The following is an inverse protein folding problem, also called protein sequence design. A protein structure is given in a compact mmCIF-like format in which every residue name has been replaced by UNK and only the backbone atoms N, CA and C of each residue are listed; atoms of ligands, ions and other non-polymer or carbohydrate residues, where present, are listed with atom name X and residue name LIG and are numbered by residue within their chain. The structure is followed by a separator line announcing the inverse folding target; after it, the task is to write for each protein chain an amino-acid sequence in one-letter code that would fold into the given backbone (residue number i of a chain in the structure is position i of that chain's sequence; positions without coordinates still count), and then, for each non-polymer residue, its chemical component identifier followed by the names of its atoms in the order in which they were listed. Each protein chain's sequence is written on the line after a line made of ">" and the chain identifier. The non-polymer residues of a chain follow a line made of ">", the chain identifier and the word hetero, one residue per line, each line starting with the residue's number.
data_IF_250969790379
#
_entry.id   IF_250969790379
#
_cell.length_a   1.000
_cell.length_b   1.000
_cell.length_c   1.000
_cell.angle_alpha   90.00
_cell.angle_beta   90.00
_cell.angle_gamma   90.00
#
_symmetry.space_group_name_H-M   'P 1'
#
loop_
_entity.id
_entity.type
_entity.pdbx_description
1 polymer ?
#
# COMPACT_ATOMS: atom_id res chain seq x y z
N UNK A 1 25.02 40.42 53.11
CA UNK A 1 24.45 40.59 51.62
C UNK A 1 25.22 39.77 50.83
N UNK A 2 25.29 38.87 50.72
CA UNK A 2 26.57 38.25 49.88
C UNK A 2 25.26 37.58 48.95
N UNK A 3 25.44 37.76 47.13
CA UNK A 3 24.85 37.21 46.41
C UNK A 3 24.78 35.71 45.88
N UNK A 4 24.70 34.99 45.97
CA UNK A 4 24.41 33.43 45.77
C UNK A 4 23.89 34.16 44.17
N UNK A 5 24.69 33.44 43.16
CA UNK A 5 25.09 33.55 41.61
C UNK A 5 24.04 32.14 41.71
N UNK A 6 23.02 31.20 41.61
CA UNK A 6 22.47 30.25 41.07
C UNK A 6 22.41 30.19 39.35
N UNK A 7 23.89 29.95 38.61
CA UNK A 7 23.61 29.52 36.85
C UNK A 7 22.42 28.45 36.83
N UNK A 8 21.54 28.37 36.20
CA UNK A 8 20.20 27.43 36.31
C UNK A 8 20.67 27.01 34.44
N UNK A 9 20.89 25.69 34.59
CA UNK A 9 22.13 24.87 33.41
C UNK A 9 20.31 23.95 33.16
N UNK A 10 20.14 25.24 31.95
CA UNK A 10 19.23 24.29 30.80
C UNK A 10 19.87 23.27 30.34
N UNK A 11 19.94 21.96 30.82
CA UNK A 11 20.11 20.86 29.89
C UNK A 11 18.71 21.04 28.79
N UNK A 12 19.69 20.66 27.55
CA UNK A 12 18.84 20.51 26.43
C UNK A 12 18.55 19.03 26.75
N UNK A 13 17.59 18.47 27.36
CA UNK A 13 17.25 17.05 26.53
C UNK A 13 17.32 17.05 25.17
N UNK A 14 18.25 16.98 24.26
CA UNK A 14 18.19 16.27 23.29
C UNK A 14 17.06 15.33 22.99
N UNK A 15 15.76 15.26 23.38
CA UNK A 15 14.83 14.27 22.59
C UNK A 15 15.09 13.33 21.52
N UNK A 16 16.42 12.45 21.05
CA UNK A 16 16.74 11.63 20.16
C UNK A 16 15.35 11.42 19.86
N UNK A 17 14.33 11.72 18.79
CA UNK A 17 13.51 11.00 18.31
C UNK A 17 14.22 9.60 18.29
N UNK A 18 13.26 8.54 18.97
CA UNK A 18 13.89 7.18 18.47
C UNK A 18 12.91 6.85 17.47
N UNK A 19 13.28 6.63 16.31
CA UNK A 19 12.47 6.33 15.10
C UNK A 19 11.78 5.35 15.46
N UNK A 20 10.34 5.17 15.69
CA UNK A 20 9.41 4.22 16.11
C UNK A 20 10.31 3.07 15.12
N UNK A 21 10.51 1.53 15.91
CA UNK A 21 10.80 0.94 14.82
C UNK A 21 9.97 0.45 13.81
N UNK A 22 9.25 -0.16 13.05
CA UNK A 22 8.79 -0.41 11.98
C UNK A 22 7.88 -2.21 12.43
N UNK A 23 6.45 -1.40 12.51
CA UNK A 23 5.65 -2.59 13.15
C UNK A 23 5.38 -3.64 11.68
N UNK A 24 6.58 -4.59 11.88
CA UNK A 24 6.65 -5.63 11.16
C UNK A 24 5.57 -6.52 10.81
N UNK A 25 5.02 -6.88 12.09
CA UNK A 25 3.85 -7.74 12.07
C UNK A 25 2.66 -7.41 11.52
N UNK A 26 2.56 -6.46 11.32
CA UNK A 26 1.00 -5.23 10.90
C UNK A 26 1.52 -5.27 9.41
N UNK A 27 3.00 -5.03 8.44
CA UNK A 27 3.00 -5.25 7.32
C UNK A 27 3.07 -6.28 7.09
N UNK A 28 3.63 -7.52 7.15
CA UNK A 28 3.40 -9.13 7.11
C UNK A 28 1.77 -9.13 7.14
N UNK A 29 1.04 -8.94 7.91
CA UNK A 29 -0.49 -8.82 7.40
C UNK A 29 -0.90 -8.27 6.68
N UNK A 30 -0.65 -7.07 6.30
CA UNK A 30 -1.56 -6.09 5.27
C UNK A 30 -0.58 -7.19 3.74
N UNK A 31 0.44 -7.45 3.68
CA UNK A 31 0.80 -8.33 2.74
C UNK A 31 -0.31 -9.62 2.11
N UNK A 32 -1.21 -10.26 3.20
CA UNK A 32 -1.81 -11.08 2.68
C UNK A 32 -3.36 -10.33 2.76
N UNK A 33 -3.88 -9.11 3.27
CA UNK A 33 -5.05 -8.78 3.61
C UNK A 33 -5.78 -8.34 2.17
N UNK A 34 -6.96 -9.73 2.30
CA UNK A 34 -7.78 -9.23 0.90
C UNK A 34 -8.23 -8.03 1.00
N UNK A 35 -8.77 -7.18 1.69
CA UNK A 35 -8.86 -5.50 1.90
C UNK A 35 -7.91 -4.72 1.09
N UNK A 36 -6.64 -4.91 1.16
CA UNK A 36 -5.39 -4.38 0.86
C UNK A 36 -5.15 -4.93 -0.64
N UNK A 37 -4.85 -6.19 -0.68
CA UNK A 37 -4.84 -6.89 -2.13
C UNK A 37 -5.65 -6.66 -3.08
N UNK A 38 -7.00 -6.70 -2.44
CA UNK A 38 -8.20 -6.70 -3.35
C UNK A 38 -8.41 -5.20 -3.93
N UNK A 39 -7.66 -4.44 -3.72
CA UNK A 39 -7.56 -3.25 -4.40
C UNK A 39 -6.58 -2.89 -5.87
N UNK A 40 -6.01 -3.99 -5.81
CA UNK A 40 -5.14 -4.41 -7.01
C UNK A 40 -5.25 -5.64 -7.65
N UNK A 41 -5.60 -6.71 -7.27
CA UNK A 41 -5.60 -8.33 -7.74
C UNK A 41 -7.28 -8.29 -7.88
N UNK A 42 -7.66 -8.49 -8.73
CA UNK A 42 -7.06 -8.97 -10.19
C UNK A 42 -6.39 -7.59 -10.96
N UNK A 43 -5.19 -7.62 -11.63
CA UNK A 43 -5.00 -6.85 -12.13
C UNK A 43 -5.79 -5.36 -12.96
N UNK A 44 -6.71 -6.15 -13.61
CA UNK A 44 -8.01 -5.96 -13.76
C UNK A 44 -9.19 -4.99 -12.72
N UNK A 45 -8.56 -4.99 -12.02
CA UNK A 45 -9.40 -3.68 -10.80
C UNK A 45 -9.03 -2.59 -12.06
N UNK A 46 -10.37 -1.54 -11.25
CA UNK A 46 -10.68 -0.17 -12.10
C UNK A 46 -11.30 -0.43 -13.62
N UNK A 47 -11.40 -1.92 -14.29
CA UNK A 47 -12.08 -2.23 -15.23
C UNK A 47 -11.48 -1.46 -16.52
N UNK A 48 -12.03 -1.49 -17.72
CA UNK A 48 -11.78 -0.81 -18.57
C UNK A 48 -11.08 0.23 -18.93
N UNK A 49 -10.78 1.50 -17.51
CA UNK A 49 -10.65 2.77 -17.44
C UNK A 49 -9.80 2.97 -16.73
N UNK A 50 -9.54 2.56 -15.80
CA UNK A 50 -8.23 2.46 -14.43
C UNK A 50 -7.70 1.60 -14.45
N UNK A 51 -6.78 1.29 -13.77
CA UNK A 51 -5.73 0.33 -13.53
C UNK A 51 -5.07 0.67 -12.16
N UNK A 52 -5.81 0.05 -11.38
CA UNK A 52 -5.30 0.89 -9.44
C UNK A 52 -3.81 0.61 -9.49
N UNK A 53 -3.81 -1.38 -9.57
CA UNK A 53 -2.54 -1.27 -9.90
C UNK A 53 -1.37 -0.32 -10.78
N UNK A 54 -1.58 -0.20 -11.61
CA UNK A 54 -0.75 0.98 -12.48
C UNK A 54 -0.26 2.62 -11.45
N UNK A 55 -1.78 2.69 -11.20
CA UNK A 55 -1.69 4.02 -10.27
C UNK A 55 -0.64 4.21 -8.79
N UNK A 56 -0.64 2.94 -8.08
CA UNK A 56 0.42 2.33 -7.61
C UNK A 56 1.41 2.37 -7.39
N UNK A 57 1.65 1.94 -8.62
CA UNK A 57 3.45 1.64 -9.05
C UNK A 57 3.71 3.30 -9.41
N UNK A 58 2.55 3.83 -10.16
CA UNK A 58 3.01 5.12 -10.79
C UNK A 58 3.40 6.27 -9.19
N UNK A 59 2.56 6.12 -8.51
CA UNK A 59 2.69 6.69 -7.16
C UNK A 59 4.13 6.38 -6.26
N UNK A 60 4.86 5.13 -6.50
CA UNK A 60 6.15 5.21 -5.79
C UNK A 60 6.86 5.67 -7.23
N UNK A 61 6.87 5.93 -8.00
CA UNK A 61 7.83 6.60 -8.72
C UNK A 61 7.73 7.93 -8.86
N UNK A 62 6.71 8.55 -8.33
CA UNK A 62 6.54 9.86 -8.26
C UNK A 62 6.78 10.46 -6.94
N UNK A 63 6.82 9.60 -5.54
CA UNK A 63 7.29 9.87 -4.70
C UNK A 63 8.90 9.78 -4.56
N UNK A 64 9.78 8.50 -5.36
CA UNK A 64 10.75 8.50 -5.59
C UNK A 64 11.44 9.66 -6.34
N UNK A 65 11.04 10.00 -7.44
CA UNK A 65 11.34 11.26 -8.31
C UNK A 65 12.04 12.74 -7.66
N UNK A 66 11.49 12.65 -6.27
CA UNK A 66 12.15 13.89 -5.64
C UNK A 66 13.84 13.60 -5.50
N UNK A 67 14.29 12.31 -5.30
CA UNK A 67 15.92 12.20 -5.03
C UNK A 67 16.89 13.07 -5.46
N UNK A 68 17.41 13.54 -4.50
CA UNK A 68 19.13 14.28 -4.96
C UNK A 68 19.99 13.10 -4.10
N UNK A 69 20.90 12.32 -4.56
CA UNK A 69 21.68 11.47 -4.37
C UNK A 69 23.10 12.35 -4.07
N UNK A 70 22.98 13.50 -4.54
CA UNK A 70 24.47 13.56 -3.81
C UNK A 70 24.07 14.26 -2.80
N UNK A 71 22.54 15.21 -1.85
CA UNK A 71 22.56 15.85 -1.25
C UNK A 71 22.12 14.49 0.10
N UNK A 72 21.61 13.05 -0.72
CA UNK A 72 20.95 12.42 0.50
C UNK A 72 19.66 12.52 0.68
N UNK A 73 18.72 13.75 -0.29
CA UNK A 73 17.27 14.25 0.39
C UNK A 73 16.20 13.55 -0.30
N UNK A 74 14.57 13.26 -0.13
CA UNK A 74 14.00 13.27 -1.05
C UNK A 74 13.72 11.81 -1.64
N UNK A 75 12.79 11.09 -1.90
CA UNK A 75 12.99 9.36 -2.58
C UNK A 75 11.74 9.22 -1.95
N UNK A 76 12.09 8.22 -1.75
CA UNK A 76 10.78 7.38 -0.62
C UNK A 76 10.42 7.43 0.25
N UNK A 77 9.92 8.24 0.98
CA UNK A 77 9.86 8.98 1.90
C UNK A 77 8.09 9.87 2.53
N UNK A 78 7.14 9.29 1.33
CA UNK A 78 6.01 9.49 1.78
C UNK A 78 5.45 10.81 1.55
N UNK A 79 6.40 11.77 0.99
CA UNK A 79 6.40 13.48 0.71
C UNK A 79 5.66 13.77 -0.68
N UNK A 80 4.95 12.64 -1.63
CA UNK A 80 3.77 12.85 -2.42
C UNK A 80 2.77 13.16 -1.93
N UNK A 81 2.50 12.76 -0.67
CA UNK A 81 1.26 12.84 0.31
C UNK A 81 0.67 14.37 -0.01
N UNK A 82 1.88 15.36 0.41
CA UNK A 82 1.66 16.71 0.11
C UNK A 82 1.39 17.44 -1.21
N UNK A 83 1.70 16.53 -2.39
CA UNK A 83 1.90 17.42 -3.33
C UNK A 83 0.99 16.67 -5.15
N UNK A 84 -0.37 16.13 -4.38
CA UNK A 84 -1.20 15.59 -5.19
C UNK A 84 -1.81 16.48 -5.88
N UNK A 85 -1.64 17.90 -5.71
CA UNK A 85 -2.18 19.33 -6.12
C UNK A 85 -1.24 19.76 -7.65
N UNK A 86 -0.19 19.02 -7.82
CA UNK A 86 1.27 19.27 -8.58
C UNK A 86 0.70 19.22 -10.17
N UNK A 87 0.78 19.91 -10.95
CA UNK A 87 0.85 19.77 -12.61
C UNK A 87 1.78 18.32 -12.57
N UNK A 88 2.73 18.30 -11.99
CA UNK A 88 3.48 16.71 -12.58
C UNK A 88 2.53 15.47 -12.14
N UNK A 89 1.56 15.87 -10.94
CA UNK A 89 1.10 14.86 -10.67
C UNK A 89 -0.54 14.86 -10.76
N UNK A 90 -1.01 15.33 -11.83
CA UNK A 90 -1.81 16.24 -12.74
C UNK A 90 -3.22 14.90 -12.82
N UNK A 91 -4.58 14.62 -11.95
CA UNK A 91 -5.29 13.74 -11.88
C UNK A 91 -5.66 13.37 -10.70
N UNK A 92 -6.79 12.47 -10.72
CA UNK A 92 -7.43 11.88 -9.03
C UNK A 92 -6.81 10.82 -8.58
N UNK A 93 -5.94 10.15 -8.97
CA UNK A 93 -5.48 8.93 -8.44
C UNK A 93 -4.48 9.00 -7.64
N UNK A 94 -3.30 10.13 -7.41
CA UNK A 94 -2.51 10.07 -6.49
C UNK A 94 -3.30 10.03 -5.15
N UNK A 95 -4.53 11.18 -5.12
CA UNK A 95 -5.61 11.54 -4.09
C UNK A 95 -6.08 10.15 -3.59
N UNK A 96 -6.59 9.42 -4.48
CA UNK A 96 -7.55 8.09 -4.25
C UNK A 96 -6.05 6.86 -3.68
N UNK A 97 -4.78 7.49 -4.09
CA UNK A 97 -4.04 5.83 -3.64
C UNK A 97 -3.73 6.85 -2.54
N UNK A 98 -3.07 7.65 -1.62
CA UNK A 98 -2.80 8.22 -0.82
C UNK A 98 -4.01 7.81 0.27
N UNK A 99 -5.31 8.11 -0.09
CA UNK A 99 -6.56 8.05 0.99
C UNK A 99 -6.77 6.14 0.98
N UNK A 100 -6.22 5.61 -0.08
CA UNK A 100 -6.35 3.96 -0.07
C UNK A 100 -5.53 3.57 1.39
N UNK A 101 -4.34 4.00 0.97
CA UNK A 101 -2.76 3.62 1.74
C UNK A 101 -3.43 4.32 3.38
N UNK A 102 -3.81 5.12 3.47
CA UNK A 102 -4.27 5.83 5.13
C UNK A 102 -5.64 4.71 5.56
N UNK A 103 -6.01 4.59 4.85
CA UNK A 103 -6.90 3.49 5.53
C UNK A 103 -6.55 2.04 6.06
N UNK A 104 -5.56 1.65 5.51
CA UNK A 104 -4.40 0.37 6.17
C UNK A 104 -3.20 0.86 7.17
N UNK A 105 -3.18 2.10 7.25
CA UNK A 105 -1.66 3.03 7.92
C UNK A 105 -2.27 3.01 9.12
N UNK A 106 -1.68 2.10 9.90
CA UNK A 106 -1.83 1.92 11.45
C UNK A 106 -0.29 2.54 12.30
N UNK A 107 -0.22 2.08 13.91
CA UNK A 107 0.84 2.44 14.21
C UNK A 107 2.22 1.53 14.30
N UNK A 108 3.13 2.35 13.38
CA UNK A 108 4.75 1.55 13.56
C UNK A 108 4.52 1.47 11.45
N UNK A 109 3.65 1.88 10.79
CA UNK A 109 3.04 1.64 9.46
C UNK A 109 3.49 2.79 8.92
N UNK A 110 4.76 3.53 8.00
CA UNK A 110 4.60 4.95 7.60
C UNK A 110 3.79 4.44 6.23
N UNK A 111 3.49 5.97 5.76
CA UNK A 111 3.20 6.22 4.48
C UNK A 111 3.97 5.71 3.14
N UNK A 112 5.30 6.38 3.61
CA UNK A 112 6.49 5.83 2.89
C UNK A 112 6.70 4.12 3.00
N UNK A 113 6.28 3.32 3.68
CA UNK A 113 6.51 1.96 3.98
C UNK A 113 5.10 1.34 2.64
N UNK A 114 3.96 1.84 3.26
CA UNK A 114 3.01 1.75 2.30
C UNK A 114 3.34 1.90 0.43
N UNK A 115 3.69 2.78 0.42
CA UNK A 115 3.72 3.78 -1.07
C UNK A 115 4.81 2.32 -1.57
N UNK A 116 6.23 1.53 -1.35
CA UNK A 116 6.36 0.60 -1.70
C UNK A 116 5.69 -1.09 -1.45
N UNK A 117 5.27 -1.37 -0.77
CA UNK A 117 4.46 -2.27 -0.51
C UNK A 117 2.96 -2.21 -1.03
N UNK A 118 2.18 -1.06 -1.87
CA UNK A 118 1.85 -1.04 -2.47
C UNK A 118 2.04 -0.97 -3.90
N UNK A 119 3.19 -0.81 -4.42
CA UNK A 119 4.03 -1.14 -5.43
C UNK A 119 4.42 -2.13 -6.12
N UNK A 120 4.86 -3.11 -5.33
CA UNK A 120 5.12 -4.30 -5.00
C UNK A 120 3.82 -5.27 -4.90
N UNK A 121 3.07 -5.06 -4.31
CA UNK A 121 1.66 -6.11 -4.35
C UNK A 121 1.10 -5.65 -6.01
N UNK A 122 1.45 -4.74 -6.66
CA UNK A 122 0.72 -4.19 -7.85
C UNK A 122 1.70 -4.81 -8.59
N UNK A 123 2.76 -4.63 -8.55
CA UNK A 123 3.38 -5.51 -9.49
C UNK A 123 2.95 -7.24 -9.71
N UNK A 124 3.12 -8.09 -8.61
CA UNK A 124 2.74 -8.91 -8.39
C UNK A 124 1.53 -9.50 -8.60
N UNK A 125 0.17 -8.44 -8.52
CA UNK A 125 -1.25 -8.80 -8.92
C UNK A 125 -1.24 -8.50 -10.26
N UNK A 126 -0.69 -7.82 -10.73
CA UNK A 126 0.04 -7.91 -12.42
C UNK A 126 0.75 -9.44 -13.02
N UNK A 127 1.02 -10.26 -12.36
CA UNK A 127 1.85 -11.38 -12.72
C UNK A 127 3.33 -10.96 -13.08
N UNK A 128 3.81 -9.90 -12.77
CA UNK A 128 5.11 -9.75 -12.27
C UNK A 128 6.13 -10.26 -11.47
N UNK A 129 7.28 -10.14 -11.19
CA UNK A 129 8.46 -10.95 -10.25
C UNK A 129 8.44 -10.14 -8.81
N UNK A 130 8.65 -11.41 -8.20
CA UNK A 130 8.51 -10.63 -6.66
C UNK A 130 9.91 -10.32 -6.26
N UNK A 131 9.50 -8.92 -5.77
CA UNK A 131 10.62 -8.37 -5.29
C UNK A 131 10.60 -7.49 -3.91
N UNK A 132 11.54 -8.10 -2.87
CA UNK A 132 12.26 -7.74 -1.99
C UNK A 132 11.27 -6.62 -1.08
N UNK A 133 10.84 -6.68 -0.06
CA UNK A 133 10.27 -5.81 0.46
C UNK A 133 10.78 -5.54 2.06
N UNK A 134 11.70 -4.82 1.95
CA UNK A 134 12.20 -3.74 2.90
C UNK A 134 11.38 -2.47 3.41
N UNK A 135 11.69 -2.52 5.38
CA UNK A 135 10.52 -1.30 5.95
C UNK A 135 11.31 -0.65 6.55
N UNK A 136 11.10 0.65 7.33
CA UNK A 136 11.82 1.24 8.32
C UNK A 136 11.86 2.79 7.81
N UNK A 137 11.32 3.36 6.49
CA UNK A 137 11.04 4.35 5.72
C UNK A 137 10.41 5.27 6.89
N UNK A 138 11.08 6.71 6.90
CA UNK A 138 10.10 7.69 7.82
C UNK A 138 9.20 8.61 6.50
N UNK A 139 8.52 8.66 7.33
CA UNK A 139 7.19 9.73 6.55
C UNK A 139 7.67 10.85 6.79
N UNK A 140 7.92 11.83 5.65
CA UNK A 140 8.08 13.45 5.34
C UNK A 140 6.95 14.05 5.95
N UNK A 141 7.82 15.18 6.49
CA UNK A 141 6.65 16.39 7.18
C UNK A 141 6.26 17.48 6.54
N UNK A 142 6.46 17.46 5.13
CA UNK A 142 6.32 18.42 4.28
C UNK A 142 6.30 17.63 2.48
N UNK A 143 5.95 18.37 1.16
CA UNK A 143 6.52 18.15 0.14
C UNK A 143 7.95 17.63 -0.19
N UNK A 144 8.30 17.75 -0.89
CA UNK A 144 9.56 17.92 -1.30
C UNK A 144 9.49 18.91 -2.51
N UNK A 145 10.74 19.22 -2.96
CA UNK A 145 11.04 20.51 -4.52
C UNK A 145 10.54 19.34 -5.40
N UNK A 146 9.47 20.55 -6.00
CA UNK A 146 8.77 20.66 -7.18
C UNK A 146 9.44 20.93 -8.50
N UNK A 147 9.19 20.12 -9.59
CA UNK A 147 9.73 19.75 -10.82
C UNK A 147 10.81 19.10 -11.07
N UNK A 148 10.96 18.32 -10.68
CA UNK A 148 11.73 17.30 -10.13
C UNK A 148 11.38 15.66 -10.86
N UNK A 149 10.56 15.91 -11.32
CA UNK A 149 9.76 14.60 -12.13
C UNK A 149 9.73 14.86 -13.10
N UNK A 150 10.30 13.68 -13.88
CA UNK A 150 10.53 13.75 -15.71
C UNK A 150 9.09 13.89 -16.38
N UNK A 151 8.82 15.38 -17.08
CA UNK A 151 7.44 15.48 -18.01
C UNK A 151 7.94 14.88 -19.36
N UNK A 152 6.82 13.62 -19.92
CA UNK A 152 7.14 13.44 -21.55
C UNK A 152 7.23 14.91 -22.28
N UNK A 153 6.69 16.04 -22.52
CA UNK A 153 7.10 16.77 -23.17
C UNK A 153 8.83 17.10 -23.12
N UNK A 154 9.45 17.07 -22.28
CA UNK A 154 10.59 17.32 -21.15
C UNK A 154 11.79 16.80 -22.85
N UNK A 155 12.90 17.04 -22.97
CA UNK A 155 13.91 16.49 -23.57
C UNK A 155 14.67 15.14 -23.17
N UNK A 156 15.41 14.68 -23.87
CA UNK A 156 16.29 13.47 -23.77
C UNK A 156 17.35 13.60 -22.43
N UNK A 157 17.98 14.60 -22.97
CA UNK A 157 19.04 15.32 -21.75
C UNK A 157 18.70 15.70 -20.40
N UNK A 158 16.80 16.18 -20.47
CA UNK A 158 16.44 16.58 -19.50
C UNK A 158 15.89 15.40 -18.59
N UNK A 159 15.38 14.39 -19.45
CA UNK A 159 15.44 12.61 -18.63
C UNK A 159 16.64 12.60 -17.83
N UNK A 160 17.75 12.18 -18.67
CA UNK A 160 18.73 11.79 -18.40
C UNK A 160 19.28 12.49 -17.15
N UNK A 161 19.55 14.04 -16.98
CA UNK A 161 19.45 14.45 -15.57
C UNK A 161 18.90 14.34 -14.88
N UNK A 162 17.69 14.37 -14.75
CA UNK A 162 16.57 13.90 -13.57
C UNK A 162 16.90 12.25 -13.13
N UNK A 163 17.53 11.41 -14.15
CA UNK A 163 17.18 9.86 -13.18
C UNK A 163 19.04 10.05 -12.94
N UNK A 164 19.69 10.80 -13.03
CA UNK A 164 21.10 10.91 -12.99
C UNK A 164 21.36 11.52 -11.02
N UNK A 165 20.32 12.13 -11.25
CA UNK A 165 20.32 13.07 -10.07
C UNK A 165 19.58 12.58 -8.85
N UNK A 166 18.88 11.37 -9.45
CA UNK A 166 18.32 10.25 -8.62
C UNK A 166 19.27 8.89 -8.28
N UNK A 167 20.50 8.89 -9.03
CA UNK A 167 21.24 8.04 -8.98
C UNK A 167 21.24 6.84 -9.85
N UNK A 168 20.73 6.99 -11.27
CA UNK A 168 20.46 5.97 -12.08
C UNK A 168 21.34 5.81 -13.15
N UNK A 169 21.58 5.05 -13.75
CA UNK A 169 22.11 5.23 -15.23
C UNK A 169 21.01 5.34 -16.09
N UNK A 170 21.43 5.66 -17.38
CA UNK A 170 20.94 5.68 -18.65
C UNK A 170 20.08 3.93 -19.01
N UNK A 171 20.91 3.28 -18.47
CA UNK A 171 20.40 1.87 -18.87
C UNK A 171 19.23 1.79 -17.79
N UNK A 172 19.43 1.87 -16.22
CA UNK A 172 18.16 1.99 -15.49
C UNK A 172 17.08 2.28 -15.52
N UNK A 173 17.47 3.72 -16.75
CA UNK A 173 16.08 4.52 -16.35
C UNK A 173 15.23 4.03 -17.79
N UNK A 174 16.05 3.17 -18.83
CA UNK A 174 15.14 2.57 -19.42
C UNK A 174 14.39 1.24 -18.92
N UNK A 175 15.25 0.68 -18.08
CA UNK A 175 14.30 -0.22 -17.17
C UNK A 175 13.37 0.12 -16.56
N UNK A 176 13.38 1.53 -15.50
CA UNK A 176 11.92 2.27 -14.75
C UNK A 176 11.29 1.99 -15.62
N UNK A 177 11.30 2.81 -16.59
CA UNK A 177 10.50 3.12 -17.82
C UNK A 177 10.19 2.02 -18.57
N UNK A 178 10.54 0.96 -19.18
CA UNK A 178 9.87 -0.16 -19.38
C UNK A 178 9.05 -1.23 -18.47
N UNK A 179 9.69 -1.43 -17.11
CA UNK A 179 8.87 -2.09 -16.05
C UNK A 179 7.77 -0.96 -15.22
N UNK A 180 7.99 0.10 -15.82
CA UNK A 180 6.76 1.07 -15.36
C UNK A 180 5.24 0.90 -15.97
N UNK A 181 6.20 1.19 -17.18
CA UNK A 181 4.71 0.93 -17.95
C UNK A 181 4.62 0.04 -19.03
N UNK A 182 4.63 -0.99 -18.02
CA UNK A 182 4.21 -2.77 -18.49
C UNK A 182 3.06 -2.88 -18.22
N UNK A 183 2.06 -2.06 -17.18
CA UNK A 183 0.50 -2.07 -17.00
C UNK A 183 0.00 -0.54 -17.15
N UNK A 184 -0.86 -0.59 -17.52
CA UNK A 184 -1.89 0.97 -17.35
C UNK A 184 -1.89 1.29 -18.87
N UNK A 185 -1.33 2.88 -18.58
CA UNK A 185 -2.17 3.82 -19.40
C UNK A 185 -2.00 5.08 -19.27
N UNK A 186 -2.14 5.89 -20.25
CA UNK A 186 -1.91 7.06 -20.53
C UNK A 186 -3.68 8.06 -20.68
N UNK A 187 -3.64 8.68 -19.85
CA UNK A 187 -5.59 9.35 -19.49
C UNK A 187 -5.07 11.04 -20.64
N UNK A 188 -5.61 10.54 -21.58
CA UNK A 188 -5.79 12.35 -22.43
C UNK A 188 -6.34 13.34 -21.56
N UNK A 189 -7.28 13.10 -20.95
CA UNK A 189 -7.75 14.32 -19.87
C UNK A 189 -7.04 14.94 -19.29
N UNK A 190 -5.52 14.20 -18.62
CA UNK A 190 -4.53 14.60 -18.31
C UNK A 190 -3.16 14.86 -18.46
N UNK A 191 -3.15 14.65 -19.92
CA UNK A 191 -1.91 14.48 -20.78
C UNK A 191 -2.53 14.75 -22.27
N UNK A 192 -3.11 16.13 -22.62
CA UNK A 192 -3.74 16.07 -24.15
C UNK A 192 -2.74 16.61 -25.18
N UNK A 193 -1.26 16.33 -24.58
CA UNK A 193 -0.16 16.31 -25.74
C UNK A 193 0.55 14.55 -25.99
N UNK A 194 0.01 13.83 -25.11
CA UNK A 194 0.14 12.62 -25.71
C UNK A 194 -0.93 11.82 -26.70
N UNK A 195 -2.04 12.10 -25.98
CA UNK A 195 -3.52 11.59 -26.48
C UNK A 195 -4.56 12.08 -26.54
N UNK A 196 -5.74 11.74 -27.06
CA UNK A 196 -7.04 12.17 -26.61
C UNK A 196 -7.96 11.19 -25.86
N UNK A 197 -7.68 9.91 -26.24
CA UNK A 197 -8.25 8.64 -25.56
C UNK A 197 -8.29 8.67 -24.15
N UNK A 198 -9.79 8.41 -23.82
CA UNK A 198 -9.78 8.26 -22.12
C UNK A 198 -8.68 7.51 -21.46
N UNK A 199 -8.09 6.10 -22.09
CA UNK A 199 -7.12 5.70 -21.78
C UNK A 199 -6.28 5.12 -22.65
N UNK A 200 -5.30 5.69 -23.57
CA UNK A 200 -4.52 5.05 -24.28
C UNK A 200 -3.40 3.95 -23.34
N UNK A 201 -3.69 2.39 -23.42
CA UNK A 201 -2.93 1.71 -22.82
C UNK A 201 -0.88 1.80 -23.56
N UNK A 202 -0.27 1.49 -22.69
CA UNK A 202 1.16 1.84 -23.04
C UNK A 202 1.82 0.15 -23.89
N UNK A 203 0.77 -1.13 -24.11
CA UNK A 203 1.14 -2.16 -24.58
C UNK A 203 -0.25 -2.62 -24.72
N UNK A 204 -0.02 -3.80 -25.45
CA UNK A 204 -1.61 -4.35 -25.90
C UNK A 204 -2.11 -5.04 -24.65
N UNK A 205 -1.24 -5.44 -23.77
CA UNK A 205 -1.46 -6.44 -22.49
C UNK A 205 -1.54 -5.70 -20.90
N UNK A 206 -1.81 -4.13 -20.65
CA UNK A 206 -2.07 -2.65 -19.95
C UNK A 206 -2.38 -3.70 -18.50
N UNK A 207 -3.10 -4.84 -18.52
CA UNK A 207 -3.04 -5.48 -16.97
C UNK A 207 -2.35 -7.10 -16.55
N UNK A 208 -0.99 -6.90 -17.45
CA UNK A 208 -0.25 -7.86 -17.53
C UNK A 208 1.22 -7.04 -17.36
N UNK A 209 1.82 -7.63 -16.14
CA UNK A 209 3.13 -6.99 -15.85
C UNK A 209 4.14 -8.23 -16.69
N UNK A 210 4.41 -7.73 -18.44
CA UNK A 210 5.31 -8.32 -18.93
C UNK A 210 6.32 -8.18 -19.91
N UNK A 211 6.79 -8.53 -20.80
CA UNK A 211 8.07 -7.86 -21.80
C UNK A 211 7.31 -7.15 -23.23
N UNK A 212 5.57 -6.67 -23.24
CA UNK A 212 5.38 -6.76 -24.21
C UNK A 212 5.48 -5.40 -24.56
N UNK A 213 5.41 -4.22 -24.09
CA UNK A 213 6.51 -2.73 -24.65
C UNK A 213 7.60 -2.96 -25.33
N UNK A 214 8.57 -3.80 -24.92
CA UNK A 214 9.57 -4.32 -25.50
C UNK A 214 9.23 -4.57 -26.68
N UNK A 215 8.67 -6.02 -26.93
CA UNK A 215 8.38 -6.44 -27.85
C UNK A 215 7.67 -5.80 -28.83
N UNK A 216 6.88 -4.90 -28.51
CA UNK A 216 6.09 -3.97 -29.92
C UNK A 216 6.94 -2.95 -30.21
N UNK A 217 7.55 -2.71 -29.18
CA UNK A 217 8.62 -1.22 -29.52
C UNK A 217 9.94 -1.86 -30.53
N UNK A 218 10.25 -3.07 -30.15
CA UNK A 218 11.33 -3.42 -31.13
C UNK A 218 10.82 -3.69 -32.23
N UNK A 219 9.64 -4.41 -32.64
CA UNK A 219 9.02 -4.72 -33.61
C UNK A 219 8.29 -3.68 -34.57
N UNK A 220 8.46 -2.25 -33.99
CA UNK A 220 7.49 -1.09 -34.66
C UNK A 220 6.17 -1.26 -34.82
N UNK A 221 5.62 -2.29 -33.69
CA UNK A 221 4.38 -2.20 -34.26
C UNK A 221 3.51 -1.64 -32.57
N UNK A 222 4.03 -0.76 -31.93
CA UNK A 222 3.99 -0.18 -30.44
C UNK A 222 2.41 0.54 -30.64
N UNK A 223 1.35 0.29 -29.92
CA UNK A 223 0.52 1.29 -29.49
C UNK A 223 0.94 1.92 -28.63
N UNK A 224 1.92 2.27 -27.91
CA UNK A 224 2.47 3.23 -26.87
C UNK A 224 1.91 4.53 -27.61
N UNK A 225 1.31 5.46 -27.01
CA UNK A 225 1.20 6.79 -27.62
C UNK A 225 2.76 7.68 -27.02
N UNK A 226 3.38 7.29 -26.18
CA UNK A 226 4.43 7.86 -26.10
C UNK A 226 5.94 7.18 -26.52
N UNK A 227 5.71 6.21 -27.02
CA UNK A 227 6.31 5.02 -28.02
C UNK A 227 6.55 5.55 -29.40
N UNK A 228 5.95 6.69 -29.89
CA UNK A 228 5.82 7.00 -31.00
C UNK A 228 7.25 7.64 -31.69
N UNK A 229 7.64 7.62 -33.22
CA UNK A 229 8.42 8.01 -34.03
C UNK A 229 8.83 9.66 -33.46
N UNK A 230 9.73 9.58 -32.92
CA UNK A 230 10.68 10.87 -32.47
C UNK A 230 11.19 11.58 -33.88
N UNK A 231 10.23 12.89 -34.14
CA UNK A 231 10.96 13.50 -35.44
C UNK A 231 11.77 14.66 -35.44
N UNK A 232 13.01 14.78 -35.86
CA UNK A 232 14.33 14.96 -35.38
C UNK A 232 14.07 16.75 -36.33
N UNK A 233 13.54 16.77 -36.75
CA UNK A 233 13.15 18.02 -37.56
C UNK A 233 12.69 19.18 -36.88
N UNK A 234 11.97 18.87 -35.85
CA UNK A 234 11.13 19.49 -34.68
C UNK A 234 11.29 19.34 -33.41
N UNK A 235 12.74 19.28 -32.67
CA UNK A 235 13.05 18.53 -31.75
C UNK A 235 12.88 19.14 -30.33
N UNK A 236 12.32 20.71 -30.98
CA UNK A 236 11.52 21.31 -29.62
C UNK A 236 9.93 21.67 -29.43
N UNK A 237 9.21 20.61 -30.80
CA UNK A 237 7.82 20.89 -30.52
C UNK A 237 7.31 19.90 -29.23
N UNK A 238 6.60 20.37 -28.42
CA UNK A 238 5.35 19.93 -27.42
C UNK A 238 5.28 18.58 -27.63
N UNK A 239 4.38 18.76 -29.19
CA UNK A 239 3.63 17.16 -29.24
C UNK A 239 4.24 16.21 -29.65
N UNK A 240 5.61 16.90 -30.58
CA UNK A 240 6.42 15.45 -31.00
C UNK A 240 7.35 15.26 -29.66
N UNK A 241 7.93 15.95 -28.76
CA UNK A 241 8.21 15.57 -27.16
C UNK A 241 7.46 14.26 -26.75
N UNK A 242 6.20 15.11 -26.31
CA UNK A 242 5.51 14.01 -25.40
C UNK A 242 5.09 12.78 -26.42
N UNK A 243 5.30 12.61 -27.25
CA UNK A 243 4.35 11.68 -28.10
C UNK A 243 5.79 10.68 -28.01
N UNK A 244 6.79 10.67 -27.93
CA UNK A 244 8.22 9.87 -28.05
C UNK A 244 9.07 9.61 -27.10
N UNK A 245 8.49 10.04 -25.46
CA UNK A 245 8.84 10.10 -24.60
C UNK A 245 9.62 8.71 -24.40
N UNK A 246 9.27 7.64 -23.70
CA UNK A 246 9.22 5.99 -24.20
C UNK A 246 10.18 5.86 -25.59
N UNK A 247 10.32 6.35 -26.64
CA UNK A 247 11.13 5.73 -28.02
C UNK A 247 12.46 6.58 -27.31
N UNK A 248 12.49 7.76 -26.85
CA UNK A 248 13.93 8.40 -26.67
C UNK A 248 14.40 7.92 -25.49
N UNK A 249 13.85 7.63 -24.30
CA UNK A 249 14.20 6.73 -24.05
C UNK A 249 14.88 5.49 -24.07
N UNK A 250 14.45 4.96 -24.61
CA UNK A 250 14.43 3.67 -25.12
C UNK A 250 15.56 3.59 -26.21
N UNK A 251 16.17 4.56 -26.82
CA UNK A 251 17.30 4.50 -27.77
C UNK A 251 18.39 4.92 -27.18
N UNK A 252 18.56 5.45 -25.84
CA UNK A 252 19.37 6.32 -24.98
C UNK A 252 20.91 5.62 -25.00
N UNK A 253 20.43 4.53 -25.29
CA UNK A 253 21.71 3.23 -25.05
C UNK A 253 21.95 2.45 -26.48
N UNK A 254 21.74 3.22 -27.69
CA UNK A 254 21.33 2.52 -28.79
C UNK A 254 20.08 1.41 -28.99
N UNK A 255 18.96 1.34 -28.38
CA UNK A 255 18.14 0.21 -28.12
C UNK A 255 18.45 -1.09 -27.45
N UNK A 256 19.88 -0.78 -27.30
CA UNK A 256 20.37 -2.22 -26.22
C UNK A 256 19.67 -3.36 -25.29
N UNK A 257 19.60 -2.02 -24.56
CA UNK A 257 18.51 -2.88 -23.12
C UNK A 257 17.25 -3.13 -23.39
N UNK A 258 16.43 -2.35 -24.38
CA UNK A 258 14.95 -2.24 -25.08
C UNK A 258 15.28 -4.13 -25.56
N UNK A 259 15.71 -4.11 -26.89
CA UNK A 259 16.43 -5.02 -27.70
C UNK A 259 16.10 -6.23 -26.70
N UNK A 260 17.13 -6.56 -25.39
CA UNK A 260 17.39 -7.65 -24.80
C UNK A 260 16.18 -7.77 -23.82
N UNK A 261 15.20 -7.07 -23.43
CA UNK A 261 13.74 -7.20 -23.28
C UNK A 261 12.81 -8.17 -23.61
N UNK A 262 12.57 -7.01 -25.75
CA UNK A 262 12.05 -7.98 -26.46
C UNK A 262 12.71 -9.37 -26.18
N UNK A 263 13.85 -10.08 -26.59
CA UNK A 263 14.20 -11.32 -26.66
C UNK A 263 14.02 -12.00 -25.67
N UNK A 264 13.78 -11.31 -24.40
CA UNK A 264 14.01 -12.13 -22.92
C UNK A 264 12.58 -11.33 -21.78
N UNK A 265 11.86 -12.24 -21.60
CA UNK A 265 10.84 -12.48 -20.50
C UNK A 265 11.71 -12.14 -19.48
N UNK A 266 12.47 -13.08 -18.64
CA UNK A 266 13.58 -13.59 -17.40
C UNK A 266 14.66 -12.01 -17.58
N UNK A 267 15.05 -11.67 -18.86
CA UNK A 267 15.96 -10.75 -18.61
C UNK A 267 15.49 -9.13 -18.43
N UNK A 268 14.28 -9.17 -18.58
CA UNK A 268 13.05 -8.05 -18.18
C UNK A 268 12.74 -8.30 -16.73
N UNK A 269 12.35 -9.38 -16.32
CA UNK A 269 12.03 -9.54 -15.03
C UNK A 269 13.18 -9.45 -13.92
N UNK A 270 14.59 -9.84 -14.28
CA UNK A 270 15.65 -9.73 -13.59
C UNK A 270 16.05 -7.99 -13.39
N UNK A 271 16.08 -7.21 -14.45
CA UNK A 271 16.71 -6.30 -14.49
C UNK A 271 15.23 -4.86 -13.76
N UNK A 272 13.73 -5.25 -14.02
CA UNK A 272 12.85 -4.72 -13.32
C UNK A 272 13.15 -5.21 -11.32
N UNK A 273 13.35 -6.30 -11.23
CA UNK A 273 13.70 -6.89 -9.75
C UNK A 273 14.72 -5.96 -8.74
N UNK A 274 16.02 -5.94 -10.04
CA UNK A 274 17.15 -4.90 -9.54
C UNK A 274 16.76 -3.45 -9.76
N UNK A 275 16.22 -2.95 -10.30
CA UNK A 275 16.19 -1.59 -10.88
C UNK A 275 15.08 -0.78 -9.90
N UNK A 276 13.55 -1.86 -9.43
CA UNK A 276 12.79 -1.19 -8.50
C UNK A 276 13.40 -1.61 -7.30
N UNK A 277 13.94 -2.36 -7.06
CA UNK A 277 14.58 -2.47 -5.65
C UNK A 277 15.66 -1.48 -5.03
N UNK A 278 16.85 -1.40 -6.25
CA UNK A 278 16.98 0.13 -5.83
C UNK A 278 16.32 1.07 -5.80
N UNK A 279 15.44 1.51 -6.25
CA UNK A 279 14.33 2.46 -6.42
C UNK A 279 13.50 2.77 -5.30
N UNK A 280 13.36 1.59 -4.77
CA UNK A 280 12.54 1.30 -3.37
C UNK A 280 13.52 1.38 -2.02
N UNK A 281 14.87 0.52 -2.43
CA UNK A 281 15.69 0.96 -1.27
C UNK A 281 16.97 1.38 -0.82
N UNK A 282 17.31 2.35 -2.18
CA UNK A 282 18.70 3.33 -2.08
C UNK A 282 18.13 4.51 -2.45
N UNK A 283 16.54 5.13 -3.03
CA UNK A 283 16.26 5.94 -3.33
C UNK A 283 15.44 6.49 -1.76
N UNK A 284 15.99 6.61 -0.68
CA UNK A 284 15.95 7.31 0.14
C UNK A 284 16.48 8.27 1.42
N UNK A 285 15.79 9.14 2.28
CA UNK A 285 16.60 10.07 2.51
C UNK A 285 18.11 9.46 3.14
N UNK A 286 19.17 10.59 3.40
CA UNK A 286 20.57 10.25 4.25
C UNK A 286 19.73 10.10 5.99
N UNK A 287 20.40 8.28 6.55
CA UNK A 287 20.46 8.51 7.54
C UNK A 287 18.87 7.45 7.62
N UNK A 288 18.37 6.92 6.61
CA UNK A 288 16.86 5.76 6.83
C UNK A 288 17.45 4.34 6.73
N UNK A 289 17.69 3.90 8.03
CA UNK A 289 17.98 2.06 8.23
C UNK A 289 16.31 0.92 7.89
N UNK A 290 16.78 0.44 6.98
CA UNK A 290 15.92 -0.70 6.50
C UNK A 290 16.28 -1.95 6.97
N UNK A 291 14.93 -2.37 7.09
CA UNK A 291 14.87 -3.79 7.97
C UNK A 291 15.36 -5.04 7.08
N UNK A 292 15.94 -6.33 7.18
CA UNK A 292 16.13 -7.31 6.35
C UNK A 292 14.99 -7.14 5.37
N UNK A 293 14.74 -8.36 4.31
CA UNK A 293 13.40 -8.36 3.40
C UNK A 293 12.56 -9.21 4.51
N UNK A 294 11.32 -8.71 3.91
CA UNK A 294 10.24 -8.89 5.03
C UNK A 294 9.47 -10.75 4.12
N UNK A 295 9.49 -11.31 5.26
CA UNK A 295 8.90 -12.73 4.49
C UNK A 295 7.83 -12.35 4.84
N UNK A 296 6.26 -12.62 4.04
CA UNK A 296 5.11 -13.03 4.19
C UNK A 296 5.33 -14.54 4.99
N UNK A 297 3.52 -14.27 6.22
CA UNK A 297 3.19 -14.97 6.52
C UNK A 297 2.87 -16.61 6.27
N UNK A 298 3.63 -17.70 6.08
CA UNK A 298 3.13 -19.38 5.36
C UNK A 298 1.88 -19.19 5.57
N UNK A 299 1.32 -18.83 6.21
CA UNK A 299 -0.48 -19.40 6.68
C UNK A 299 -0.73 -17.50 6.99
N UNK A 300 -1.51 -17.38 6.44
CA UNK A 300 -2.34 -15.66 7.36
C UNK A 300 -3.78 -16.24 6.94
N UNK A 301 -4.64 -15.71 7.71
CA UNK A 301 -6.25 -15.23 7.39
C UNK A 301 -6.37 -13.83 7.92
N UNK A 302 -7.64 -13.32 7.41
CA UNK A 302 -8.18 -12.06 7.63
C UNK A 302 -9.82 -12.43 7.25
N UNK A 303 -10.38 -11.62 7.88
CA UNK A 303 -11.90 -11.37 7.52
C UNK A 303 -12.49 -10.15 7.99
N UNK A 304 -13.30 -9.68 7.18
CA UNK A 304 -14.41 -8.74 7.35
C UNK A 304 -15.07 -8.81 8.95
N UNK A 305 -14.92 -8.23 9.73
CA UNK A 305 -15.86 -7.91 11.02
C UNK A 305 -16.61 -6.49 11.23
N UNK A 306 -17.90 -6.73 11.55
CA UNK A 306 -18.48 -5.21 11.65
C UNK A 306 -19.47 -5.94 12.62
N UNK A 307 -19.86 -4.79 13.45
CA UNK A 307 -21.06 -5.04 14.02
C UNK A 307 -22.16 -4.25 13.85
N UNK A 308 -22.76 -4.99 13.65
CA UNK A 308 -24.56 -3.92 12.98
C UNK A 308 -25.81 -4.25 14.02
N UNK A 309 -26.55 -3.58 14.37
CA UNK A 309 -27.50 -3.91 15.06
C UNK A 309 -27.36 -4.73 16.48
N UNK A 310 -26.23 -4.71 17.06
CA UNK A 310 -25.72 -5.59 18.06
C UNK A 310 -25.24 -7.30 17.46
N UNK A 311 -25.25 -7.55 16.33
CA UNK A 311 -25.11 -8.52 15.80
C UNK A 311 -23.48 -8.47 15.01
N UNK A 312 -22.71 -9.11 15.10
CA UNK A 312 -21.52 -9.47 14.83
C UNK A 312 -21.89 -10.45 13.01
N UNK A 313 -21.40 -9.47 11.82
CA UNK A 313 -21.63 -10.09 10.85
C UNK A 313 -20.22 -10.02 10.39
N UNK A 314 -20.11 -11.26 10.02
CA UNK A 314 -18.90 -11.79 9.58
C UNK A 314 -18.74 -12.37 7.94
N UNK A 315 -17.88 -11.53 7.25
CA UNK A 315 -18.14 -11.70 5.90
C UNK A 315 -16.62 -12.46 5.68
N UNK A 316 -16.88 -13.69 5.16
CA UNK A 316 -15.61 -14.42 4.77
C UNK A 316 -14.55 -13.41 3.63
N UNK A 317 -13.64 -13.77 4.83
CA UNK A 317 -12.13 -12.57 4.03
C UNK A 317 -11.42 -13.64 3.01
N UNK A 318 -10.25 -13.69 3.47
CA UNK A 318 -9.64 -13.84 2.77
C UNK A 318 -8.41 -14.87 3.88
N UNK A 319 -7.87 -16.24 3.06
CA UNK A 319 -6.78 -17.02 3.44
C UNK A 319 -5.66 -17.31 2.62
N UNK A 320 -4.60 -16.62 2.93
CA UNK A 320 -3.16 -17.36 2.31
C UNK A 320 -2.59 -18.39 2.40
N UNK A 321 -2.16 -18.68 1.83
CA UNK A 321 -1.26 -20.01 2.25
C UNK A 321 -0.07 -19.34 1.07
N UNK A 322 1.35 -19.41 1.91
CA UNK A 322 2.62 -18.91 1.39
C UNK A 322 3.77 -19.66 0.89
N UNK A 323 4.39 -19.94 -0.14
CA UNK A 323 5.52 -21.06 -0.28
C UNK A 323 5.29 -22.48 0.05
N UNK A 324 4.27 -23.07 0.01
CA UNK A 324 3.35 -24.46 -0.18
C UNK A 324 3.21 -24.90 -0.86
N UNK A 325 3.44 -24.52 -2.29
CA UNK A 325 3.15 -25.20 -3.38
C UNK A 325 3.52 -26.63 -3.49
N UNK A 326 2.94 -27.88 -3.54
CA UNK A 326 3.03 -29.43 -3.57
C UNK A 326 3.02 -29.70 -1.96
N UNK A 327 3.22 -28.91 -0.58
CA UNK A 327 3.65 -29.51 0.67
C UNK A 327 2.03 -29.78 1.37
N UNK A 328 1.10 -29.40 0.85
CA UNK A 328 -0.06 -30.08 1.35
C UNK A 328 -1.24 -30.67 0.71
N UNK A 329 -1.75 -30.96 1.55
CA UNK A 329 -2.97 -32.34 1.19
C UNK A 329 -4.76 -31.26 1.29
N UNK A 330 -4.67 -30.51 2.23
CA UNK A 330 -5.88 -29.59 2.55
C UNK A 330 -5.67 -28.85 3.24
N UNK A 331 -6.41 -27.38 2.81
CA UNK A 331 -6.64 -25.87 3.36
C UNK A 331 -7.93 -25.98 3.59
N UNK A 332 -8.31 -26.38 5.44
CA UNK A 332 -9.42 -25.64 5.91
C UNK A 332 -9.43 -24.54 6.48
N UNK A 333 -10.50 -24.01 6.69
CA UNK A 333 -11.33 -22.41 7.48
C UNK A 333 -12.58 -23.12 8.98
N UNK A 334 -11.73 -23.43 9.84
CA UNK A 334 -12.34 -23.31 11.08
C UNK A 334 -12.63 -21.83 11.76
N UNK A 335 -13.69 -22.49 13.44
CA UNK A 335 -13.52 -21.66 14.56
C UNK A 335 -13.79 -21.89 15.35
N UNK A 336 -13.63 -21.43 16.47
CA UNK A 336 -13.80 -21.75 17.67
C UNK A 336 -14.79 -20.93 18.80
N UNK A 337 -15.84 -21.67 19.65
CA UNK A 337 -16.49 -20.79 20.04
C UNK A 337 -16.44 -20.14 21.16
N UNK A 338 -17.09 -19.07 21.67
CA UNK A 338 -16.84 -18.50 23.07
C UNK A 338 -16.25 -18.68 24.25
N UNK A 339 -17.00 -20.79 24.22
CA UNK A 339 -16.48 -21.11 25.35
C UNK A 339 -15.33 -21.86 25.31
N UNK A 340 -14.96 -21.52 23.80
CA UNK A 340 -13.51 -22.55 23.78
C UNK A 340 -13.93 -23.91 22.85
N UNK A 341 -14.70 -24.11 22.71
CA UNK A 341 -14.85 -25.20 22.15
C UNK A 341 -15.08 -25.35 20.67
N UNK A 342 -14.77 -26.29 20.17
CA UNK A 342 -14.63 -26.03 18.60
C UNK A 342 -15.61 -26.14 17.70
N UNK A 343 -16.11 -24.93 16.80
CA UNK A 343 -17.36 -24.71 15.86
C UNK A 343 -17.49 -26.46 15.05
N UNK A 344 -18.77 -26.30 15.16
CA UNK A 344 -19.60 -27.07 13.90
C UNK A 344 -20.51 -27.39 13.26
N UNK A 345 -21.02 -25.88 13.15
CA UNK A 345 -21.80 -25.55 12.09
C UNK A 345 -20.92 -24.61 10.78
N UNK A 346 -20.75 -25.14 9.51
CA UNK A 346 -19.70 -24.28 8.88
C UNK A 346 -20.66 -23.28 8.37
N UNK A 347 -22.03 -22.97 8.47
CA UNK A 347 -23.28 -21.88 8.11
C UNK A 347 -22.43 -20.36 9.07
N UNK A 348 -21.67 -20.41 10.22
CA UNK A 348 -21.63 -19.37 10.68
C UNK A 348 -20.48 -19.00 10.24
N UNK A 349 -19.55 -19.41 9.32
CA UNK A 349 -18.73 -18.77 8.76
C UNK A 349 -18.82 -17.79 6.89
N UNK A 350 -20.09 -18.33 7.09
CA UNK A 350 -21.02 -17.21 5.48
C UNK A 350 -22.45 -16.23 6.08
N UNK A 351 -21.52 -15.36 6.62
CA UNK A 351 -22.57 -14.04 6.54
C UNK A 351 -23.93 -14.30 7.33
N UNK A 352 -23.46 -15.20 8.32
CA UNK A 352 -24.64 -15.67 9.66
C UNK A 352 -24.29 -14.10 10.32
N UNK A 353 -25.82 -13.35 11.16
CA UNK A 353 -25.49 -12.67 12.00
C UNK A 353 -25.26 -13.10 13.42
N UNK A 354 -23.82 -12.78 14.37
CA UNK A 354 -23.53 -14.12 15.39
C UNK A 354 -24.33 -12.94 16.15
N UNK A 355 -23.89 -14.10 17.88
CA UNK A 355 -23.92 -13.27 18.95
C UNK A 355 -22.80 -12.79 19.23
N UNK A 356 -22.37 -12.02 19.75
CA UNK A 356 -20.97 -11.36 20.54
C UNK A 356 -20.75 -12.26 21.45
N UNK A 357 -21.64 -12.68 22.13
CA UNK A 357 -20.92 -13.40 23.53
C UNK A 357 -21.13 -14.46 23.64
N UNK A 358 -22.09 -15.62 23.00
CA UNK A 358 -22.21 -16.96 22.40
C UNK A 358 -21.47 -17.47 21.43
N UNK A 359 -20.91 -16.70 20.22
CA UNK A 359 -20.68 -16.92 19.32
C UNK A 359 -19.15 -17.32 18.86
N UNK A 360 -18.74 -16.72 18.35
CA UNK A 360 -17.26 -17.04 17.53
C UNK A 360 -16.61 -16.08 18.35
N UNK A 361 -14.86 -17.48 18.55
CA UNK A 361 -14.01 -16.27 19.57
C UNK A 361 -13.11 -16.33 18.66
N UNK A 362 -12.38 -17.36 17.57
CA UNK A 362 -11.18 -17.27 16.97
C UNK A 362 -12.06 -17.96 15.21
N UNK A 363 -10.86 -17.22 14.31
CA UNK A 363 -11.21 -18.59 13.09
C UNK A 363 -9.56 -18.79 13.09
N UNK A 364 -9.59 -20.38 12.63
CA UNK A 364 -8.53 -21.01 12.11
C UNK A 364 -8.45 -21.59 10.66
N UNK A 365 -7.25 -21.73 10.07
CA UNK A 365 -6.53 -21.74 8.90
C UNK A 365 -5.98 -23.12 9.04
N UNK A 366 -6.39 -24.11 8.80
CA UNK A 366 -5.60 -25.76 9.11
C UNK A 366 -5.53 -25.90 8.15
N UNK A 367 -4.10 -25.75 7.86
CA UNK A 367 -3.62 -26.46 6.61
C UNK A 367 -3.00 -28.10 7.00
N UNK A 368 -3.27 -28.89 6.25
CA UNK A 368 -2.82 -30.39 6.27
C UNK A 368 -2.28 -30.74 5.28
N UNK A 369 -0.72 -31.11 6.04
CA UNK A 369 0.32 -31.64 5.31
C UNK A 369 0.51 -32.97 4.60
N UNK A 370 1.38 -33.08 3.73
CA UNK A 370 1.45 -34.24 2.75
C UNK A 370 1.53 -35.75 3.84
N UNK A 371 2.35 -35.78 5.08
CA UNK A 371 2.61 -36.90 5.88
C UNK A 371 1.23 -36.65 6.61
N UNK A 372 0.12 -35.91 6.82
CA UNK A 372 -1.08 -35.77 7.49
C UNK A 372 -0.84 -34.89 8.61
N UNK A 373 0.15 -34.28 8.89
CA UNK A 373 0.79 -33.20 9.98
C UNK A 373 -0.26 -31.83 9.51
N UNK A 374 -0.30 -31.19 11.16
CA UNK A 374 -1.35 -29.70 11.09
C UNK A 374 -0.26 -28.67 10.88
N UNK A 375 0.22 -28.33 10.05
CA UNK A 375 0.96 -26.46 10.28
C UNK A 375 0.43 -25.92 11.31
N UNK A 376 1.75 -25.48 12.13
CA UNK A 376 1.61 -24.63 12.91
C UNK A 376 2.97 -23.73 12.85
N UNK A 377 2.25 -22.43 13.05
CA UNK A 377 3.54 -21.48 12.68
C UNK A 377 4.10 -20.67 14.42
N UNK A 378 5.55 -20.53 15.00
CA UNK A 378 5.75 -20.11 16.21
C UNK A 378 4.47 -18.76 16.45
N UNK A 379 4.41 -17.86 15.26
CA UNK A 379 4.08 -16.70 15.75
C UNK A 379 2.46 -16.57 15.68
N UNK A 380 1.42 -18.11 15.42
CA UNK A 380 0.02 -18.67 15.55
C UNK A 380 -0.88 -17.74 14.38
N UNK A 381 -0.05 -17.13 13.25
CA UNK A 381 -1.25 -16.69 12.58
C UNK A 381 -1.94 -17.54 11.42
N UNK A 382 -2.11 -18.70 11.69
CA UNK A 382 -2.96 -19.49 11.18
C UNK A 382 -4.16 -18.89 12.18
N UNK A 383 -4.49 -18.54 13.17
CA UNK A 383 -5.48 -18.25 14.26
C UNK A 383 -5.69 -16.55 14.13
N UNK A 384 -6.81 -16.46 13.69
CA UNK A 384 -7.18 -14.90 13.93
C UNK A 384 -8.51 -15.13 14.83
N UNK A 385 -7.74 -14.08 16.44
CA UNK A 385 -8.52 -14.24 17.19
C UNK A 385 -9.60 -13.01 16.78
N UNK A 386 -11.10 -13.45 17.42
CA UNK A 386 -11.48 -12.14 17.76
C UNK A 386 -11.46 -11.29 18.55
N UNK A 387 -10.91 -9.84 18.36
CA UNK A 387 -10.87 -8.94 19.65
C UNK A 387 -12.40 -8.16 20.02
N UNK A 388 -12.58 -8.51 20.74
CA UNK A 388 -13.85 -7.78 20.48
C UNK A 388 -14.06 -6.53 21.64
N UNK A 389 -13.18 -6.28 21.83
CA UNK A 389 -12.59 -5.51 23.01
C UNK A 389 -13.45 -4.21 22.85
N UNK A 390 -13.28 -3.88 21.74
CA UNK A 390 -14.08 -2.23 21.61
C UNK A 390 -14.49 -2.40 20.07
N UNK A 391 -16.16 -2.47 19.34
CA UNK A 391 -16.45 -2.90 18.46
C UNK A 391 -17.35 -1.10 17.89
N UNK A 392 -17.16 -0.74 16.72
CA UNK A 392 -18.34 0.30 16.47
C UNK A 392 -19.99 -0.53 15.52
N UNK A 393 -20.64 -0.22 16.48
CA UNK A 393 -22.35 -0.64 15.74
C UNK A 393 -22.21 0.14 14.99
N UNK A 394 -22.66 -0.10 13.55
CA UNK A 394 -23.39 0.91 12.44
C UNK A 394 -24.47 0.62 12.28
N UNK A 395 -25.72 0.38 13.19
CA UNK A 395 -26.92 -0.32 13.12
C UNK A 395 -27.21 0.60 14.56
N UNK A 396 -27.01 0.54 15.78
CA UNK A 396 -28.22 1.38 16.39
C UNK A 396 -28.57 2.32 16.23
N UNK A 397 -29.71 2.59 17.38
CA UNK A 397 -30.81 3.60 17.28
C UNK A 397 -30.12 5.08 16.70
N UNK A 398 -28.57 5.31 17.51
CA UNK A 398 -27.80 6.60 17.79
C UNK A 398 -27.08 6.26 16.66
N UNK A 399 -26.40 5.14 15.92
CA UNK A 399 -24.94 5.62 14.93
C UNK A 399 -26.03 6.39 13.55
N UNK A 400 -25.44 7.57 13.26
CA UNK A 400 -26.15 8.43 12.80
C UNK A 400 -26.59 8.33 11.58
N UNK A 401 -27.74 8.28 10.84
CA UNK A 401 -28.67 8.63 9.45
C UNK A 401 -28.25 10.04 9.55
N UNK A 402 -27.07 10.32 8.36
CA UNK A 402 -27.15 11.62 8.17
C UNK A 402 -27.96 12.54 7.82
N UNK A 403 -28.66 13.37 8.96
CA UNK A 403 -29.26 14.36 8.94
C UNK A 403 -29.05 15.54 9.33
N UNK A 404 -28.31 16.70 9.42
CA UNK A 404 -28.11 17.75 10.04
C UNK A 404 -27.16 17.69 11.22
N UNK A 405 -25.98 18.25 10.88
CA UNK A 405 -24.81 18.70 11.62
C UNK A 405 -23.98 17.61 12.42
N UNK A 406 -24.32 16.34 12.84
CA UNK A 406 -23.00 15.40 13.46
C UNK A 406 -22.92 14.29 13.46
N UNK A 407 -21.95 13.85 14.13
CA UNK A 407 -21.77 12.41 13.61
C UNK A 407 -21.85 11.46 15.30
N UNK A 408 -23.22 10.92 15.18
CA UNK A 408 -23.20 9.98 16.24
C UNK A 408 -22.73 8.74 15.80
N UNK A 409 -21.56 8.19 17.04
CA UNK A 409 -20.90 7.05 16.93
C UNK A 409 -21.09 6.22 18.08
N UNK A 410 -21.79 5.03 17.77
CA UNK A 410 -21.83 3.97 19.13
C UNK A 410 -20.79 2.61 18.91
N UNK A 411 -20.60 2.45 19.95
CA UNK A 411 -18.99 1.42 20.36
C UNK A 411 -19.85 0.62 21.73
N UNK A 412 -19.71 -0.51 20.59
CA UNK A 412 -19.82 -1.73 22.03
C UNK A 412 -18.84 -2.28 22.56
N UNK A 413 -18.64 -2.11 23.60
CA UNK A 413 -17.74 -2.51 24.47
C UNK A 413 -17.49 -3.81 25.11
N UNK A 414 -17.03 -4.74 24.14
CA UNK A 414 -17.28 -6.57 24.85
C UNK A 414 -16.12 -7.36 26.09
N UNK A 415 -15.43 -6.54 26.28
CA UNK A 415 -14.37 -6.91 27.12
C UNK A 415 -14.48 -6.65 28.56
N UNK A 416 -13.18 -6.94 29.64
CA UNK A 416 -13.80 -6.37 30.84
C UNK A 416 -13.35 -5.03 30.80
N UNK A 417 -14.67 -4.45 31.67
CA UNK A 417 -14.63 -2.78 31.42
C UNK A 417 -15.08 -2.15 32.78
N UNK A 418 -14.00 -1.25 33.38
CA UNK A 418 -14.56 -0.49 34.20
C UNK A 418 -15.67 0.88 34.07
N UNK A 419 -16.62 0.60 34.53
CA UNK A 419 -16.96 2.20 34.17
C UNK A 419 -16.24 3.68 33.66
N UNK A 420 -14.79 3.20 34.79
CA UNK A 420 -14.07 4.51 35.40
C UNK A 420 -13.32 4.91 33.73
N UNK A 421 -13.30 3.54 32.95
CA UNK A 421 -12.35 3.88 31.69
C UNK A 421 -13.48 4.42 31.07
N UNK A 422 -12.42 5.17 29.96
CA UNK A 422 -12.87 6.35 28.67
C UNK A 422 -11.95 5.07 27.38
N UNK A 423 -13.43 5.35 26.53
CA UNK A 423 -12.98 4.81 25.27
C UNK A 423 -12.45 6.35 24.58
N UNK A 424 -11.31 6.09 23.91
CA UNK A 424 -11.46 7.57 22.94
C UNK A 424 -11.74 7.21 21.62
N UNK A 425 -11.88 7.94 20.58
CA UNK A 425 -12.05 7.76 19.61
C UNK A 425 -11.19 8.58 18.55
N UNK A 426 -10.19 8.21 18.36
CA UNK A 426 -9.67 9.23 17.56
C UNK A 426 -10.10 8.81 15.67
N UNK A 427 -10.36 10.40 15.63
CA UNK A 427 -11.03 10.70 14.41
C UNK A 427 -9.84 10.91 13.53
N UNK A 428 -10.11 10.87 12.15
CA UNK A 428 -9.50 11.75 11.33
C UNK A 428 -10.25 12.90 10.03
N UNK A 429 -9.82 13.86 9.98
CA UNK A 429 -10.67 14.60 8.74
C UNK A 429 -10.11 13.80 7.50
N UNK A 430 -10.56 13.10 6.61
CA UNK A 430 -10.40 12.42 5.58
C UNK A 430 -9.87 13.86 4.53
N UNK A 431 -10.13 14.98 4.74
CA UNK A 431 -10.08 15.60 3.65
C UNK A 431 -8.33 16.44 4.09
N UNK A 432 -7.06 15.85 4.64
CA UNK A 432 -6.26 16.13 4.94
C UNK A 432 -5.33 15.06 4.52
N UNK A 433 -4.59 15.41 3.42
CA UNK A 433 -3.76 14.01 2.82
C UNK A 433 -2.30 14.21 2.95
N UNK A 434 -2.44 14.94 4.17
CA UNK A 434 -0.59 15.64 4.10
C UNK A 434 -0.45 15.59 5.93
N UNK A 435 -1.40 14.52 6.75
CA UNK A 435 -1.06 14.64 8.18
C UNK A 435 -0.01 13.34 8.43
N UNK A 436 1.01 14.28 9.16
CA UNK A 436 1.91 12.55 10.01
C UNK A 436 1.56 11.96 11.11
N UNK A 437 0.90 12.42 11.80
CA UNK A 437 0.17 12.32 13.20
C UNK A 437 -1.40 12.19 13.37
N UNK A 438 -1.82 11.69 14.25
CA UNK A 438 -3.61 10.85 14.41
C UNK A 438 -3.93 12.44 15.13
N UNK A 439 -5.59 12.22 14.76
CA UNK A 439 -6.37 13.50 15.08
C UNK A 439 -6.13 13.78 16.58
N UNK A 440 -7.04 14.72 16.70
CA UNK A 440 -7.40 15.19 18.34
C UNK A 440 -8.23 13.76 19.02
N UNK A 441 -7.98 13.24 19.95
CA UNK A 441 -8.83 12.27 20.59
C UNK A 441 -10.78 12.93 21.00
N UNK A 442 -11.01 12.32 20.73
CA UNK A 442 -12.67 12.56 21.13
C UNK A 442 -12.70 11.57 22.18
N UNK A 443 -13.19 12.06 23.61
CA UNK A 443 -13.62 11.07 24.41
C UNK A 443 -15.35 10.61 23.93
N UNK A 444 -15.52 9.14 24.20
CA UNK A 444 -16.57 9.16 24.81
C UNK A 444 -17.39 8.89 25.55
N UNK A 445 -18.95 9.54 25.76
CA UNK A 445 -19.70 9.34 26.76
C UNK A 445 -20.29 7.98 27.04
N UNK A 446 -19.87 7.25 28.23
CA UNK A 446 -20.85 5.96 28.35
C UNK A 446 -22.03 6.15 28.79
N UNK A 447 -23.27 5.32 27.85
CA UNK A 447 -24.62 5.68 27.88
C UNK A 447 -25.12 4.79 28.99
N UNK A 448 -24.90 3.45 28.59
CA UNK A 448 -25.10 2.04 29.51
C UNK A 448 -24.37 0.99 29.54
N UNK A 449 -24.91 0.11 30.21
CA UNK A 449 -25.19 -1.51 29.80
C UNK A 449 -25.49 -2.36 29.23
N UNK A 450 -24.83 -3.42 28.36
CA UNK A 450 -26.02 -4.26 27.53
C UNK A 450 -27.01 -4.90 28.90
N UNK A 451 -28.36 -4.75 28.69
CA UNK A 451 -29.10 -5.67 29.29
C UNK A 451 -28.73 -7.02 29.68
N UNK A 452 -28.75 -8.37 30.32
CA UNK A 452 -28.93 -9.29 30.25
C UNK A 452 -27.11 -9.79 30.49
N UNK A 453 -26.58 -8.84 29.79
CA UNK A 453 -25.19 -9.24 29.26
C UNK A 453 -23.90 -9.46 30.40
N UNK A 454 -23.84 -10.68 30.74
CA UNK A 454 -22.59 -10.88 31.76
C UNK A 454 -21.01 -10.50 31.33
N UNK A 455 -21.16 -9.00 31.01
CA UNK A 455 -19.22 -8.62 30.74
C UNK A 455 -18.10 -9.24 31.82
N UNK A 456 -18.40 -10.03 32.57
CA UNK A 456 -17.10 -10.77 33.26
C UNK A 456 -17.43 -11.78 33.93
N UNK A 457 -16.40 -12.57 32.66
CA UNK A 457 -15.89 -13.98 33.32
C UNK A 457 -14.22 -14.64 32.98
N UNK A 458 -13.57 -13.93 33.88
CA UNK A 458 -12.35 -14.67 34.33
C UNK A 458 -12.96 -15.53 35.47
N UNK A 459 -13.41 -16.52 34.85
CA UNK A 459 -13.69 -18.06 35.78
C UNK A 459 -11.90 -18.18 36.52
N UNK A 460 -11.49 -17.67 37.31
CA UNK A 460 -10.63 -18.28 38.07
C UNK A 460 -10.45 -19.71 38.36
N UNK A 461 -9.64 -20.28 37.69
CA UNK A 461 -9.43 -21.71 37.76
C UNK A 461 -8.51 -21.79 38.69
#
# INVERSE_FOLDING_TARGET
>A
MQFIKVTLLTALVTSAFTVAEPNIAALRTLMTDSRFVGLVAPCTVGGSTRTTAAEWLRTAFHDAGSYDHAAGTGGIDGSIAFETTRSENAGLFLTATINQYRTFQQEGVTLADMVVLGAITAVGACGGPVIPFHAGRLDAASAAIEGRLPLPEETTETHLQKFARMGFSPQEMVTLVACGHSIGGVHGTNTPLVTSARIAPFDSSRTVFDNAVAKEYASGQTINSLGQHFDPTAPNDPGNLARSSDSRTFSVDGNATINRYAASQDAFFTDCVSSFGRMFNDVVPAGTSLTPAIVPYTVNIGMLITLRNEKLNLQSGSARVYDMAGKYRAFEITYVNRDGSPGSNANMLFRTAVDPVSGISALKAVLTMNDGSTFSSPEGTETLKIDDTILVDQGAAFTCKHSNGGINITVAVLGPYDPKDKVEIIWDKVSDPTRTSRGESLLADYRRARPDTPYNVRRER
#
